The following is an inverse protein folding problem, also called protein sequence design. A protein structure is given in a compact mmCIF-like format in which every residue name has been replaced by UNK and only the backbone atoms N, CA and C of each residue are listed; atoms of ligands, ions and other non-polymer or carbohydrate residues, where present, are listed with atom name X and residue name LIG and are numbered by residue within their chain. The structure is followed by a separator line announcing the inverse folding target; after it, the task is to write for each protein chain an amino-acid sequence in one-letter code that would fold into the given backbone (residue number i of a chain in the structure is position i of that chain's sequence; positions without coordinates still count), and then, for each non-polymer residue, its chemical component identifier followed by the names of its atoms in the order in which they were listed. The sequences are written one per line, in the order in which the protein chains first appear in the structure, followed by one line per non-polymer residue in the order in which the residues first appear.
data_IF_361388074198
#
_entry.id   IF_361388074198
#
_cell.length_a   1.000
_cell.length_b   1.000
_cell.length_c   1.000
_cell.angle_alpha   90.00
_cell.angle_beta   90.00
_cell.angle_gamma   90.00
#
_symmetry.space_group_name_H-M   'P 1'
#
loop_
_entity.id
_entity.type
_entity.pdbx_description
1 polymer ?
#
# COMPACT_ATOMS: atom_id res chain seq x y z
N UNK A 1 -13.67 1.20 1.90
CA UNK A 1 -12.61 2.26 0.62
C UNK A 1 -11.21 0.90 0.56
N UNK A 2 -11.15 -0.16 1.22
CA UNK A 2 -10.32 -0.90 1.81
C UNK A 2 -10.18 -1.27 -0.10
N UNK A 3 -8.86 -1.66 -0.45
CA UNK A 3 -8.33 -1.79 -1.72
C UNK A 3 -7.62 -3.39 -1.21
N UNK A 4 -7.82 -4.56 -2.72
CA UNK A 4 -6.72 -5.64 -2.45
C UNK A 4 -5.30 -5.19 -2.49
N UNK A 5 -4.64 -6.07 -1.40
CA UNK A 5 -3.01 -5.26 -1.58
C UNK A 5 -2.57 -6.21 -2.90
N UNK A 6 -1.87 -5.23 -3.90
CA UNK A 6 -0.29 -6.11 -4.60
C UNK A 6 0.59 -6.60 -3.82
N UNK A 7 0.50 -8.11 -3.91
CA UNK A 7 1.70 -8.33 -3.08
C UNK A 7 2.48 -9.40 -3.65
N UNK A 8 4.13 -9.47 -3.20
CA UNK A 8 4.71 -10.06 -3.75
C UNK A 8 5.76 -10.77 -2.42
N UNK A 9 6.26 -12.39 -3.16
CA UNK A 9 6.77 -13.18 -2.35
C UNK A 9 8.14 -12.15 -1.72
N UNK A 10 8.82 -12.41 -0.30
CA UNK A 10 10.48 -12.13 0.00
C UNK A 10 11.42 -12.32 -1.04
N UNK A 11 10.62 -13.74 -1.33
CA UNK A 11 12.06 -14.22 -2.55
C UNK A 11 11.87 -13.60 -3.88
N UNK A 12 10.89 -13.02 -4.21
CA UNK A 12 10.94 -12.52 -5.95
C UNK A 12 12.15 -11.16 -5.74
N UNK A 13 12.36 -11.27 -7.25
CA UNK A 13 13.48 -10.68 -7.74
C UNK A 13 12.81 -8.80 -7.85
N UNK A 14 13.62 -8.30 -8.00
CA UNK A 14 13.14 -6.81 -8.11
C UNK A 14 12.40 -6.73 -9.35
N UNK A 15 13.10 -7.28 -10.51
CA UNK A 15 12.62 -7.25 -11.59
C UNK A 15 11.13 -7.82 -12.00
N UNK A 16 10.56 -8.78 -10.95
CA UNK A 16 9.34 -9.30 -10.70
C UNK A 16 8.25 -8.38 -9.90
N UNK A 17 8.69 -7.48 -8.72
CA UNK A 17 8.21 -6.50 -8.52
C UNK A 17 7.85 -5.81 -9.53
N UNK A 18 8.67 -5.19 -10.19
CA UNK A 18 8.22 -4.00 -11.53
C UNK A 18 7.24 -4.54 -11.96
N UNK A 19 7.56 -5.57 -12.54
CA UNK A 19 6.50 -6.15 -13.39
C UNK A 19 5.45 -6.29 -13.00
N UNK A 20 5.21 -6.65 -11.51
CA UNK A 20 4.04 -6.51 -10.75
C UNK A 20 2.76 -5.53 -10.67
N UNK A 21 3.88 -4.54 -10.15
CA UNK A 21 3.79 -3.15 -9.89
C UNK A 21 2.76 -2.42 -11.62
N UNK A 22 3.72 -2.80 -12.29
CA UNK A 22 3.02 -2.11 -13.84
C UNK A 22 1.67 -3.20 -14.23
N UNK A 23 1.88 -4.21 -13.48
CA UNK A 23 0.70 -5.29 -14.35
C UNK A 23 -0.71 -4.55 -13.36
N UNK A 24 -0.63 -3.94 -12.53
CA UNK A 24 -1.86 -3.32 -11.22
C UNK A 24 -1.90 -2.47 -11.31
N UNK A 25 -1.36 -1.24 -11.91
CA UNK A 25 -0.82 0.31 -11.90
C UNK A 25 -1.00 0.75 -10.52
N UNK A 26 -0.37 0.05 -9.97
CA UNK A 26 -0.15 -0.10 -8.39
C UNK A 26 1.14 1.11 -7.76
N UNK A 27 1.03 1.87 -6.87
CA UNK A 27 1.92 2.58 -6.46
C UNK A 27 2.63 2.01 -5.16
N UNK A 28 2.43 0.66 -4.64
CA UNK A 28 2.77 0.23 -3.54
C UNK A 28 2.49 -1.38 -3.80
N UNK A 29 3.88 -1.68 -3.29
CA UNK A 29 3.92 -3.36 -3.13
C UNK A 29 4.07 -3.88 -1.89
N UNK A 30 3.25 -4.88 -1.54
CA UNK A 30 3.89 -5.24 0.12
C UNK A 30 4.40 -6.82 -0.40
N UNK A 31 5.18 -6.90 0.75
CA UNK A 31 6.35 -8.15 0.53
C UNK A 31 5.65 -8.92 1.98
N UNK A 32 5.44 -10.29 1.41
CA UNK A 32 5.03 -10.71 2.43
C UNK A 32 5.72 -12.02 2.23
N UNK A 33 6.05 -13.34 3.64
CA UNK A 33 6.68 -14.71 3.54
C UNK A 33 5.32 -15.77 3.10
N UNK A 34 5.88 -17.15 3.49
CA UNK A 34 5.31 -17.96 3.36
C UNK A 34 4.39 -18.19 4.01
N UNK A 35 3.94 -17.23 5.08
CA UNK A 35 2.51 -18.07 6.27
C UNK A 35 2.11 -16.39 5.95
N UNK A 36 1.96 -15.32 4.26
CA UNK A 36 1.34 -13.94 3.85
C UNK A 36 1.21 -13.35 4.92
N UNK A 37 2.54 -13.40 6.03
CA UNK A 37 2.74 -12.52 6.87
C UNK A 37 3.34 -11.39 5.84
N UNK A 38 2.88 -9.87 6.35
CA UNK A 38 3.72 -8.80 5.95
C UNK A 38 4.98 -8.08 6.49
N UNK A 39 6.03 -8.20 5.53
CA UNK A 39 7.65 -8.16 6.09
C UNK A 39 8.03 -6.93 5.38
N UNK A 40 7.56 -6.10 4.81
CA UNK A 40 7.86 -5.16 4.28
C UNK A 40 7.47 -4.18 3.19
N UNK A 41 7.66 -3.41 2.31
CA UNK A 41 6.63 -2.39 1.40
C UNK A 41 7.69 -2.25 0.60
N UNK A 42 7.46 -1.63 -0.80
CA UNK A 42 8.35 -0.92 -1.86
C UNK A 42 7.51 -0.14 -2.17
N UNK A 43 7.31 1.21 -2.89
CA UNK A 43 6.85 1.74 -3.52
C UNK A 43 7.45 2.43 -5.18
N UNK A 44 7.00 3.16 -5.57
CA UNK A 44 7.68 2.90 -7.05
C UNK A 44 8.49 3.81 -6.64
N UNK A 45 9.11 5.09 -6.01
CA UNK A 45 10.29 5.69 -6.06
C UNK A 45 11.23 4.24 -5.50
N UNK A 46 11.06 3.55 -4.77
CA UNK A 46 12.31 2.81 -3.81
C UNK A 46 12.41 1.45 -5.19
N UNK A 47 11.48 0.81 -5.88
CA UNK A 47 11.83 0.15 -7.27
C UNK A 47 12.74 0.99 -8.19
N UNK A 48 12.39 2.17 -8.31
CA UNK A 48 13.40 2.74 -9.01
C UNK A 48 14.50 3.08 -8.47
N UNK A 49 14.78 3.13 -7.07
CA UNK A 49 16.05 3.70 -6.89
C UNK A 49 16.94 2.38 -6.95
N UNK A 50 16.14 0.90 -6.64
CA UNK A 50 16.80 -0.38 -6.31
C UNK A 50 17.63 -0.73 -8.25
N UNK A 51 16.27 -0.30 -8.96
CA UNK A 51 16.72 -0.70 -10.90
C UNK A 51 17.86 0.35 -11.13
N UNK A 52 18.15 1.20 -10.47
CA UNK A 52 19.61 2.05 -10.39
C UNK A 52 20.81 1.97 -10.02
N UNK A 53 20.63 1.08 -8.81
CA UNK A 53 21.65 1.02 -7.96
C UNK A 53 21.95 -0.49 -7.45
N UNK A 54 20.81 -1.78 -8.47
CA UNK A 54 21.35 -3.53 -8.40
C UNK A 54 20.88 -3.72 -9.14
N UNK A 55 21.21 -5.43 -9.58
CA UNK A 55 20.90 -5.84 -10.61
C UNK A 55 19.51 -6.33 -10.34
N UNK A 56 18.37 -5.88 -11.24
CA UNK A 56 16.94 -6.20 -10.93
C UNK A 56 16.82 -7.50 -11.54
N UNK A 57 17.45 -8.97 -12.17
CA UNK A 57 17.12 -10.01 -11.83
C UNK A 57 17.51 -10.78 -11.30
N UNK A 58 18.30 -10.66 -10.43
CA UNK A 58 19.04 -11.16 -9.55
C UNK A 58 19.13 -10.89 -8.00
N UNK A 59 18.72 -9.68 -7.67
CA UNK A 59 18.38 -8.91 -6.50
C UNK A 59 17.45 -9.45 -6.36
N UNK A 60 16.97 -9.89 -4.73
CA UNK A 60 15.56 -10.37 -3.86
C UNK A 60 15.01 -9.25 -3.44
N UNK A 61 13.70 -8.37 -3.64
CA UNK A 61 12.96 -7.24 -2.93
C UNK A 61 13.60 -7.35 -1.35
N UNK A 62 13.70 -8.43 -0.77
CA UNK A 62 14.16 -8.14 0.90
C UNK A 62 15.23 -7.41 1.07
N UNK A 63 15.94 -7.40 -0.20
CA UNK A 63 17.01 -6.40 0.29
C UNK A 63 17.38 -5.29 0.58
N UNK A 64 16.15 -4.52 -0.41
CA UNK A 64 15.60 -3.51 -0.93
C UNK A 64 13.90 -2.42 -0.71
N UNK A 65 13.34 -3.56 0.33
CA UNK A 65 12.12 -3.36 0.86
C UNK A 65 12.63 -2.41 2.32
N UNK A 66 11.17 -1.45 2.42
CA UNK A 66 11.01 -1.27 3.73
C UNK A 66 10.93 -2.33 4.52
N UNK A 67 11.41 -2.27 5.73
CA UNK A 67 10.81 -3.56 6.94
C UNK A 67 10.43 -2.89 7.71
N UNK A 68 9.80 -4.07 8.33
CA UNK A 68 8.94 -3.92 9.35
C UNK A 68 10.04 -4.01 10.68
N UNK A 69 9.65 -2.72 11.85
CA UNK A 69 8.41 -1.97 12.29
C UNK A 69 8.42 -0.72 11.89
N UNK A 70 9.34 -0.11 10.61
CA UNK A 70 9.40 1.00 10.14
C UNK A 70 8.25 1.55 9.04
N UNK A 71 7.45 0.53 8.75
CA UNK A 71 6.19 0.51 8.30
C UNK A 71 4.90 1.00 8.59
N UNK A 72 4.37 2.36 8.19
CA UNK A 72 3.15 2.68 8.91
C UNK A 72 2.05 2.01 8.49
N UNK A 73 1.43 1.49 9.61
CA UNK A 73 0.34 0.44 9.11
C UNK A 73 -1.53 0.91 9.65
N UNK A 74 -2.35 0.90 9.26
CA UNK A 74 -3.65 1.04 9.59
C UNK A 74 -4.19 -0.45 10.04
N UNK A 75 -5.15 0.24 11.14
CA UNK A 75 -5.51 -1.05 12.01
C UNK A 75 -7.34 -0.84 11.10
N UNK A 76 -8.08 -2.19 10.74
CA UNK A 76 -9.03 -2.87 10.66
C UNK A 76 -10.41 -1.41 10.81
N UNK A 77 -10.23 -0.77 12.27
CA UNK A 77 -11.06 0.04 13.33
C UNK A 77 -10.69 1.58 13.27
N UNK A 78 -9.69 1.51 12.39
CA UNK A 78 -9.14 2.89 11.75
C UNK A 78 -9.96 3.82 11.08
N UNK A 79 -10.28 4.96 11.16
CA UNK A 79 -11.60 5.96 10.22
C UNK A 79 -10.18 6.30 9.46
N UNK A 80 -11.40 6.72 8.16
CA UNK A 80 -10.79 7.39 7.18
C UNK A 80 -9.90 8.45 7.36
N UNK A 81 -10.47 9.50 8.72
CA UNK A 81 -9.53 10.78 8.94
C UNK A 81 -8.08 10.62 9.57
N UNK A 82 -8.05 9.34 10.26
CA UNK A 82 -6.81 9.06 10.68
C UNK A 82 -6.22 8.37 9.56
N UNK A 83 -6.55 7.77 8.88
CA UNK A 83 -5.65 7.12 7.76
C UNK A 83 -4.94 8.01 6.76
N UNK A 84 -5.98 9.39 6.09
CA UNK A 84 -6.04 10.66 5.58
C UNK A 84 -4.92 11.46 6.29
N UNK A 85 -4.27 11.62 7.41
CA UNK A 85 -3.95 11.49 8.24
C UNK A 85 -2.47 11.15 8.50
N UNK A 86 -2.51 9.63 8.48
CA UNK A 86 -0.95 9.17 8.34
C UNK A 86 -0.52 9.69 7.01
N UNK A 87 -1.34 9.08 5.35
CA UNK A 87 -0.81 9.48 4.46
C UNK A 87 -0.48 11.01 4.26
N UNK A 88 -0.78 11.91 4.88
CA UNK A 88 -0.40 13.42 4.84
C UNK A 88 0.91 13.47 5.31
N UNK A 89 0.82 13.17 6.86
CA UNK A 89 2.28 13.28 7.85
C UNK A 89 3.10 12.90 7.22
N UNK A 90 3.35 11.51 6.97
CA UNK A 90 4.32 10.37 6.47
C UNK A 90 4.34 10.72 4.61
N UNK A 91 3.79 11.76 4.19
CA UNK A 91 3.84 11.92 2.39
C UNK A 91 3.97 10.38 2.23
N UNK A 92 2.87 9.52 2.02
CA UNK A 92 2.95 8.50 1.76
C UNK A 92 2.28 7.81 -0.01
N UNK A 93 1.69 6.89 0.07
CA UNK A 93 0.23 6.77 -1.03
C UNK A 93 -0.35 5.81 -0.53
N UNK A 94 0.13 4.98 0.17
CA UNK A 94 -0.87 3.79 0.30
C UNK A 94 -0.45 3.47 1.74
N UNK A 95 -1.10 2.54 2.64
CA UNK A 95 -1.37 1.88 3.95
C UNK A 95 -1.82 0.25 3.76
N UNK A 96 -0.74 -0.11 4.25
CA UNK A 96 -1.31 -1.57 4.73
C UNK A 96 -2.60 -1.73 6.02
N UNK A 97 -3.67 -2.47 5.66
CA UNK A 97 -4.47 -2.55 6.45
C UNK A 97 -4.46 -4.01 7.03
N UNK A 98 -3.98 -4.05 8.56
CA UNK A 98 -3.73 -5.24 9.01
C UNK A 98 -4.21 -5.67 10.38
N UNK A 99 -4.47 -6.84 10.89
CA UNK A 99 -5.48 -7.44 11.69
C UNK A 99 -4.52 -6.53 12.75
N UNK A 100 -6.03 -6.33 14.08
CA UNK A 100 -5.20 -5.42 15.14
C UNK A 100 -4.61 -6.67 16.35
N UNK A 101 -5.03 -7.46 16.22
CA UNK A 101 -4.14 -8.75 17.05
C UNK A 101 -2.67 -9.18 16.92
N UNK A 102 -2.88 -9.47 15.02
CA UNK A 102 -1.67 -9.63 14.34
C UNK A 102 -1.39 -8.43 13.46
N UNK A 103 -0.83 -7.66 13.59
CA UNK A 103 -0.13 -6.45 13.06
C UNK A 103 0.68 -6.80 11.83
N UNK A 104 1.37 -8.38 11.70
CA UNK A 104 2.02 -8.66 10.11
C UNK A 104 0.84 -9.18 9.11
N UNK A 105 -0.48 -9.64 9.74
CA UNK A 105 -1.40 -10.00 8.91
C UNK A 105 -2.19 -9.46 8.01
N UNK A 106 -2.11 -9.10 6.82
CA UNK A 106 -2.70 -8.15 6.03
C UNK A 106 -3.16 -8.53 5.47
N UNK A 107 -4.87 -7.99 5.97
CA UNK A 107 -6.23 -7.36 5.34
C UNK A 107 -6.66 -6.62 4.31
N UNK A 108 -5.54 -5.88 3.53
CA UNK A 108 -6.64 -5.13 2.59
C UNK A 108 -4.84 -3.54 2.28
N UNK A 109 -5.66 -2.55 1.88
CA UNK A 109 -4.53 -1.47 1.14
C UNK A 109 -5.45 -0.14 1.59
N UNK A 110 -5.33 0.90 1.46
CA UNK A 110 -5.67 2.39 1.96
C UNK A 110 -4.57 2.47 0.99
N UNK A 111 -5.12 3.29 -0.73
CA UNK A 111 -4.65 4.35 -0.95
C UNK A 111 -4.77 5.54 -1.18
N UNK A 112 -4.12 6.36 -1.17
CA UNK A 112 -4.54 8.01 -1.14
C UNK A 112 -5.32 8.18 -2.60
N UNK A 113 -5.44 7.66 -3.80
CA UNK A 113 -6.13 7.62 -4.62
C UNK A 113 -7.92 6.65 -4.51
N UNK A 114 -7.73 5.63 -4.18
CA UNK A 114 -9.29 5.40 -3.27
C UNK A 114 -9.73 6.01 -1.89
N UNK A 115 -9.02 6.79 -1.49
CA UNK A 115 -9.63 7.83 -0.51
C UNK A 115 -10.19 9.08 -0.90
N UNK A 116 -9.43 9.49 -1.76
CA UNK A 116 -9.80 10.89 -2.76
C UNK A 116 -11.05 10.54 -3.36
N UNK A 117 -10.80 9.57 -4.32
CA UNK A 117 -12.02 9.40 -5.18
C UNK A 117 -13.25 9.18 -4.11
N UNK A 118 -13.10 8.48 -3.19
CA UNK A 118 -14.31 8.25 -1.86
C UNK A 118 -14.77 9.43 -1.60
N UNK A 119 -14.20 10.11 -0.90
CA UNK A 119 -13.90 11.60 -0.34
C UNK A 119 -14.92 12.35 -1.40
N UNK A 120 -14.54 12.54 -2.69
CA UNK A 120 -15.56 13.64 -3.49
C UNK A 120 -17.01 12.46 -4.18
N UNK A 121 -16.77 11.13 -4.11
CA UNK A 121 -18.35 10.49 -4.07
C UNK A 121 -19.28 10.88 -3.02
N UNK A 122 -18.38 11.06 -1.90
CA UNK A 122 -18.74 11.42 -0.70
C UNK A 122 -19.86 13.16 -0.80
N UNK A 123 -18.89 13.61 -1.19
CA UNK A 123 -19.32 15.09 -1.57
C UNK A 123 -20.13 15.40 -2.73
N UNK A 124 -20.73 14.53 -3.91
CA UNK A 124 -21.38 14.40 -4.45
C UNK A 124 -22.51 13.94 -4.57
N UNK A 125 -22.88 12.62 -3.58
CA UNK A 125 -24.23 12.36 -3.04
C UNK A 125 -24.62 13.47 -2.11
N UNK A 126 -24.44 14.29 -1.13
CA UNK A 126 -24.47 15.51 -0.49
C UNK A 126 -24.93 16.69 -1.03
N UNK A 127 -24.56 16.84 -2.42
CA UNK A 127 -24.78 17.95 -3.21
C UNK A 127 -26.22 17.07 -3.95
N UNK A 128 -26.53 16.47 -4.25
CA UNK A 128 -27.74 15.56 -4.74
C UNK A 128 -28.75 15.67 -3.71
N UNK A 129 -28.32 15.31 -2.85
CA UNK A 129 -29.31 15.06 -1.94
C UNK A 129 -30.03 16.64 -1.38
N UNK A 130 -29.26 17.85 -1.55
CA UNK A 130 -29.74 18.70 -1.49
C UNK A 130 -30.28 19.65 -2.81
N UNK A 131 -30.31 19.02 -3.55
CA UNK A 131 -31.21 19.42 -4.97
C UNK A 131 -32.65 19.14 -5.05
N UNK A 132 -32.27 17.88 -4.49
CA UNK A 132 -33.60 16.93 -4.22
C UNK A 132 -35.12 17.56 -3.12
N UNK A 133 -34.32 18.80 -2.37
CA UNK A 133 -34.92 18.88 -1.35
C UNK A 133 -35.69 20.67 -1.48
#
# INVERSE_FOLDING_TARGET
IMTSPVLVTSDSYIQDAIITLFMYDADVIYVIDEDKLLLGIMSRKDLLRASLNSNIASTPVAVCMTRMPHIKICHKNMNILEAAVLLQDYAIDSLPIVDQENERQILGSVTKTALLDYIIQQARSTEVNREEE
#
